data_IF_390354272826
#
_entry.id   IF_390354272826
#
_cell.length_a   1.000
_cell.length_b   1.000
_cell.length_c   1.000
_cell.angle_alpha   90.00
_cell.angle_beta   90.00
_cell.angle_gamma   90.00
#
_symmetry.space_group_name_H-M   'P 1'
#
loop_
_entity.id
_entity.type
_entity.pdbx_description
1 polymer ?
#
# COMPACT_ATOMS: atom_id res chain seq x y z
N UNK A 1 2.06 40.01 -45.37
CA UNK A 1 2.44 39.28 -43.56
C UNK A 1 2.72 38.14 -43.45
N UNK A 2 4.25 37.27 -43.73
CA UNK A 2 4.60 36.04 -43.37
C UNK A 2 4.57 35.69 -42.07
N UNK A 3 4.37 34.93 -41.63
CA UNK A 3 4.19 34.02 -40.38
C UNK A 3 5.14 32.91 -40.45
N UNK A 4 6.14 33.13 -39.59
CA UNK A 4 7.49 32.41 -40.01
C UNK A 4 7.16 31.14 -38.70
N UNK A 5 6.97 30.00 -39.64
CA UNK A 5 7.06 28.42 -38.98
C UNK A 5 8.13 28.53 -38.07
N UNK A 6 9.00 28.53 -36.95
CA UNK A 6 9.87 27.82 -35.94
C UNK A 6 9.96 26.65 -36.14
N UNK A 7 10.87 25.49 -36.01
CA UNK A 7 10.61 24.38 -35.87
C UNK A 7 11.01 24.13 -34.46
N UNK A 8 10.23 23.68 -33.87
CA UNK A 8 10.11 23.32 -32.03
C UNK A 8 11.44 22.12 -32.04
N UNK A 9 12.18 22.30 -31.43
CA UNK A 9 13.30 21.30 -31.27
C UNK A 9 12.73 20.43 -30.38
N UNK A 10 13.71 19.04 -30.16
CA UNK A 10 13.08 17.54 -29.88
C UNK A 10 12.91 17.91 -28.22
N UNK A 11 11.37 17.73 -28.33
CA UNK A 11 10.95 17.20 -26.74
C UNK A 11 11.48 16.15 -26.05
N UNK A 12 12.40 16.49 -24.60
CA UNK A 12 12.84 15.75 -23.75
C UNK A 12 12.06 13.88 -23.68
N UNK A 13 12.74 13.12 -23.59
CA UNK A 13 12.01 12.18 -23.05
C UNK A 13 11.28 11.92 -21.81
N UNK A 14 10.01 12.93 -22.08
CA UNK A 14 9.31 12.33 -20.33
C UNK A 14 8.71 11.03 -20.52
N UNK A 15 8.67 10.65 -19.28
CA UNK A 15 8.18 9.22 -19.33
C UNK A 15 6.94 9.53 -19.24
N UNK A 16 6.37 8.79 -20.00
CA UNK A 16 4.88 8.15 -20.70
C UNK A 16 3.55 8.51 -19.60
N UNK A 17 2.93 9.11 -19.32
CA UNK A 17 1.85 9.10 -17.92
C UNK A 17 1.24 7.45 -18.20
N UNK A 18 0.93 7.06 -16.91
CA UNK A 18 0.46 5.88 -17.15
C UNK A 18 -0.90 6.12 -17.49
N UNK A 19 -1.59 4.50 -18.10
CA UNK A 19 -2.73 5.00 -19.16
C UNK A 19 -3.98 4.74 -18.22
N UNK A 20 -4.12 5.26 -17.52
CA UNK A 20 -5.28 6.07 -16.33
C UNK A 20 -4.99 7.36 -16.25
N UNK A 21 -3.38 7.59 -16.17
CA UNK A 21 -3.53 9.06 -15.95
C UNK A 21 -3.92 9.92 -17.35
N UNK A 22 -3.30 9.58 -18.24
CA UNK A 22 -3.81 9.69 -20.05
C UNK A 22 -5.54 9.58 -20.00
N UNK A 23 -5.91 8.49 -19.54
CA UNK A 23 -7.57 8.43 -19.48
C UNK A 23 -8.27 10.03 -18.75
N UNK A 24 -7.75 10.23 -17.71
CA UNK A 24 -8.21 11.15 -16.68
C UNK A 24 -8.06 12.43 -17.57
N UNK A 25 -7.53 12.68 -17.75
CA UNK A 25 -6.81 13.70 -18.58
C UNK A 25 -7.80 14.25 -20.07
N UNK A 26 -7.98 13.24 -20.50
CA UNK A 26 -8.95 12.93 -21.66
C UNK A 26 -10.34 13.17 -21.47
N UNK A 27 -10.70 12.97 -19.68
CA UNK A 27 -12.44 13.02 -19.44
C UNK A 27 -12.68 14.64 -18.52
N UNK A 28 -12.56 15.73 -19.69
CA UNK A 28 -13.14 16.87 -19.11
C UNK A 28 -12.18 17.47 -17.92
N UNK A 29 -11.63 19.03 -18.28
CA UNK A 29 -10.84 19.87 -17.83
C UNK A 29 -11.29 20.31 -16.26
N UNK A 30 -12.80 20.03 -15.81
CA UNK A 30 -12.98 20.64 -14.51
C UNK A 30 -13.68 19.30 -13.79
N UNK A 31 -12.92 17.71 -13.91
CA UNK A 31 -13.27 16.99 -13.30
C UNK A 31 -12.58 16.69 -11.86
N UNK A 32 -13.07 16.90 -10.76
CA UNK A 32 -12.37 16.98 -9.32
C UNK A 32 -11.64 15.46 -9.16
N UNK A 33 -11.71 14.46 -9.92
CA UNK A 33 -11.04 13.45 -9.61
C UNK A 33 -8.92 13.74 -10.06
N UNK A 34 -9.05 15.01 -10.39
CA UNK A 34 -7.84 15.61 -10.71
C UNK A 34 -6.99 15.94 -9.78
N UNK A 35 -7.43 16.24 -8.78
CA UNK A 35 -7.05 17.07 -7.32
C UNK A 35 -6.61 15.75 -6.36
N UNK A 36 -7.46 14.34 -6.38
CA UNK A 36 -7.28 13.78 -5.87
C UNK A 36 -6.16 12.79 -6.19
N UNK A 37 -5.83 12.68 -7.29
CA UNK A 37 -4.60 12.26 -8.20
C UNK A 37 -3.64 13.09 -7.66
N UNK A 38 -3.31 13.88 -7.07
CA UNK A 38 -2.11 15.33 -6.42
C UNK A 38 -1.71 14.79 -5.14
N UNK A 39 -2.40 13.70 -4.55
CA UNK A 39 -2.02 13.73 -3.35
C UNK A 39 -1.34 12.46 -3.20
N UNK A 40 -1.72 12.00 -4.32
CA UNK A 40 -0.32 10.50 -4.55
C UNK A 40 0.53 10.58 -5.16
N UNK A 41 1.16 11.98 -5.81
CA UNK A 41 2.57 11.99 -6.72
C UNK A 41 3.62 12.46 -5.35
N UNK A 42 2.82 13.18 -4.51
CA UNK A 42 4.08 14.26 -3.56
C UNK A 42 4.47 13.64 -2.34
N UNK A 43 4.44 12.94 -2.03
CA UNK A 43 5.38 12.40 -0.87
C UNK A 43 6.57 11.38 -0.89
N UNK A 44 6.90 10.61 -1.48
CA UNK A 44 7.78 9.87 -1.54
C UNK A 44 9.01 10.00 -2.71
N UNK A 45 9.59 11.44 -3.46
CA UNK A 45 10.50 11.62 -4.14
C UNK A 45 11.95 12.04 -3.67
N UNK A 46 12.71 11.08 -2.32
CA UNK A 46 13.41 11.57 -2.02
C UNK A 46 14.16 9.91 -1.31
N UNK A 47 14.69 9.60 -2.03
CA UNK A 47 15.80 7.86 -1.87
C UNK A 47 15.67 7.21 -3.24
N UNK A 48 16.71 6.73 -3.48
CA UNK A 48 16.57 5.48 -4.42
C UNK A 48 16.20 4.92 -5.75
N UNK A 49 17.56 5.21 -6.38
CA UNK A 49 18.12 4.57 -8.00
C UNK A 49 17.47 5.50 -9.29
N UNK A 50 18.51 5.70 -9.87
CA UNK A 50 18.40 6.39 -11.20
C UNK A 50 18.02 5.15 -12.16
N UNK A 51 16.95 5.28 -12.99
CA UNK A 51 16.00 4.54 -13.72
C UNK A 51 16.01 3.33 -13.34
N UNK A 52 14.29 2.94 -13.41
CA UNK A 52 13.69 2.18 -13.23
C UNK A 52 12.32 3.04 -12.69
N UNK A 53 11.34 2.21 -13.80
CA UNK A 53 10.24 2.71 -13.25
C UNK A 53 9.48 1.94 -12.43
N UNK A 54 9.04 2.81 -11.14
CA UNK A 54 7.95 1.79 -9.97
C UNK A 54 7.23 1.31 -10.66
N UNK A 55 6.74 -0.18 -10.56
CA UNK A 55 5.95 -0.98 -10.65
C UNK A 55 4.73 -0.79 -9.86
N UNK A 56 4.98 -0.15 -8.36
CA UNK A 56 4.08 0.19 -7.36
C UNK A 56 4.14 1.61 -6.58
N UNK A 57 3.78 1.60 -5.78
CA UNK A 57 3.91 2.71 -5.03
C UNK A 57 5.10 2.57 -3.72
N UNK A 58 4.81 1.15 -3.97
CA UNK A 58 5.94 0.57 -2.67
C UNK A 58 6.12 -0.33 -2.24
N UNK A 59 6.68 -1.18 -1.26
CA UNK A 59 6.79 -2.61 -0.66
C UNK A 59 6.55 -2.31 0.77
N UNK A 60 6.07 -1.04 1.40
CA UNK A 60 6.13 -0.61 3.11
C UNK A 60 5.34 -1.82 4.01
N UNK A 61 3.95 -2.31 3.65
CA UNK A 61 3.39 -3.02 4.17
C UNK A 61 4.32 -4.65 4.33
N UNK A 62 4.53 -5.14 2.87
CA UNK A 62 5.61 -6.29 3.04
C UNK A 62 6.79 -6.22 3.61
N UNK A 63 7.62 -5.29 3.43
CA UNK A 63 8.53 -5.36 3.91
C UNK A 63 8.51 -4.90 5.53
N UNK A 64 7.68 -4.32 6.06
CA UNK A 64 7.32 -4.24 7.69
C UNK A 64 7.25 -5.38 7.96
N UNK A 65 5.95 -5.97 7.42
CA UNK A 65 5.66 -7.19 7.95
C UNK A 65 6.81 -8.27 8.41
N UNK A 66 7.64 -8.22 7.06
CA UNK A 66 8.72 -9.66 6.91
C UNK A 66 9.71 -9.36 8.08
N UNK A 67 10.23 -7.63 7.78
CA UNK A 67 11.47 -7.31 8.78
C UNK A 67 10.50 -7.83 10.41
N UNK A 68 9.38 -7.65 11.11
CA UNK A 68 9.06 -7.93 11.94
C UNK A 68 8.90 -9.56 12.48
N UNK A 69 8.49 -9.91 11.21
CA UNK A 69 8.59 -11.80 11.43
C UNK A 69 10.36 -11.71 11.32
N UNK A 70 11.20 -11.70 11.13
CA UNK A 70 12.35 -12.21 11.30
C UNK A 70 13.18 -11.61 12.28
N UNK A 71 12.55 -10.28 13.12
CA UNK A 71 12.86 -10.57 14.61
C UNK A 71 12.36 -11.18 15.54
N UNK A 72 10.71 -11.55 15.49
CA UNK A 72 9.88 -12.67 15.83
C UNK A 72 10.90 -13.56 15.92
N UNK A 73 11.50 -13.91 14.67
CA UNK A 73 12.14 -15.67 15.03
C UNK A 73 13.78 -15.82 15.12
N UNK A 74 14.80 -14.66 15.51
CA UNK A 74 15.89 -14.46 15.82
C UNK A 74 15.80 -14.28 17.49
N UNK A 75 14.71 -13.86 17.93
CA UNK A 75 14.82 -13.62 19.05
C UNK A 75 15.34 -12.46 20.05
N UNK A 76 15.29 -11.50 18.67
CA UNK A 76 15.97 -9.77 18.54
C UNK A 76 14.92 -8.94 19.43
N UNK A 77 13.83 -9.38 19.57
CA UNK A 77 12.63 -8.32 20.02
C UNK A 77 12.91 -7.59 20.91
N UNK A 78 13.81 -8.07 22.27
CA UNK A 78 14.16 -7.43 23.46
C UNK A 78 14.79 -5.95 23.16
N UNK A 79 16.12 -6.76 22.07
CA UNK A 79 16.86 -5.36 21.67
C UNK A 79 16.08 -4.34 21.01
N UNK A 80 14.86 -4.65 20.28
CA UNK A 80 14.28 -3.73 19.22
C UNK A 80 12.98 -3.34 19.69
N UNK A 81 12.39 -3.63 20.69
CA UNK A 81 11.12 -2.84 21.22
C UNK A 81 10.59 -2.19 20.75
N UNK A 82 11.02 -0.53 20.74
CA UNK A 82 10.21 0.36 20.31
C UNK A 82 10.40 0.76 19.14
N UNK A 83 11.22 -0.37 18.13
CA UNK A 83 10.94 0.08 16.76
C UNK A 83 9.79 -1.34 16.33
N UNK A 84 10.06 -2.10 17.35
CA UNK A 84 9.21 -3.42 16.73
C UNK A 84 7.02 -2.87 17.39
N UNK A 85 7.67 -1.96 18.52
CA UNK A 85 6.25 -1.36 18.38
C UNK A 85 5.27 -0.73 17.65
N UNK A 86 6.62 0.75 17.28
CA UNK A 86 5.89 1.22 16.02
C UNK A 86 5.93 0.25 14.44
N UNK A 87 6.22 -0.61 14.37
CA UNK A 87 6.19 -1.80 13.21
C UNK A 87 5.12 -2.26 13.35
N UNK A 88 4.37 -2.30 14.61
CA UNK A 88 3.22 -3.34 15.19
C UNK A 88 1.93 -2.16 15.25
N UNK A 89 1.97 -0.92 15.41
CA UNK A 89 1.51 0.14 14.87
C UNK A 89 1.22 0.27 13.88
N UNK A 90 2.05 0.32 12.66
CA UNK A 90 2.09 0.50 11.35
C UNK A 90 1.42 -0.57 10.73
N UNK A 91 1.37 -1.50 11.02
CA UNK A 91 0.84 -3.23 10.44
C UNK A 91 -0.84 -3.01 11.43
N UNK A 92 -0.78 -2.69 12.27
CA UNK A 92 -2.63 -2.27 12.79
C UNK A 92 -3.39 -1.34 11.86
N UNK A 93 -2.51 -0.13 11.42
CA UNK A 93 -3.36 0.74 10.72
C UNK A 93 -3.34 0.57 9.43
N UNK A 94 -2.31 -0.23 8.81
CA UNK A 94 -2.32 -0.62 7.19
C UNK A 94 -3.23 -1.25 6.55
N UNK A 95 -4.45 -2.00 7.85
CA UNK A 95 -5.39 -2.42 7.39
C UNK A 95 -6.17 -2.13 6.70
N UNK A 96 -7.01 -2.65 5.22
CA UNK A 96 -8.31 -2.09 4.84
C UNK A 96 -9.36 -2.56 6.00
N UNK A 97 -10.29 -1.33 6.16
CA UNK A 97 -10.98 -1.15 7.16
C UNK A 97 -12.44 -1.46 6.28
N UNK A 98 -12.99 -1.38 5.09
CA UNK A 98 -14.31 -1.44 4.21
C UNK A 98 -13.74 -1.72 2.73
N UNK A 99 -14.40 -2.71 2.03
CA UNK A 99 -14.36 -2.48 0.91
C UNK A 99 -14.51 -1.27 -0.08
N UNK A 100 -13.97 -1.02 -1.00
CA UNK A 100 -14.71 0.30 -2.10
C UNK A 100 -16.07 -0.11 -2.72
N UNK A 101 -16.99 1.23 -2.83
CA UNK A 101 -18.04 0.98 -3.06
C UNK A 101 -18.29 0.73 -4.48
N UNK A 102 -19.09 -0.73 -4.40
CA UNK A 102 -19.74 -1.10 -5.72
C UNK A 102 -18.50 -2.12 -6.24
N UNK A 103 -17.49 -2.60 -5.70
CA UNK A 103 -16.46 -3.08 -5.90
C UNK A 103 -16.62 -4.49 -7.31
N UNK A 104 -17.70 -5.46 -6.95
CA UNK A 104 -17.94 -6.37 -7.89
C UNK A 104 -18.21 -5.70 -8.94
N UNK A 105 -18.77 -4.73 -9.51
CA UNK A 105 -19.09 -3.98 -10.33
C UNK A 105 -17.43 -3.54 -11.78
N UNK A 106 -16.58 -3.45 -11.20
CA UNK A 106 -16.03 -3.06 -11.06
C UNK A 106 -14.57 -4.40 -11.58
N UNK A 107 -15.29 -5.64 -11.32
CA UNK A 107 -14.78 -6.91 -11.44
C UNK A 107 -13.58 -7.17 -9.94
N UNK A 108 -13.54 -6.28 -8.52
CA UNK A 108 -12.26 -6.28 -7.58
C UNK A 108 -13.40 -7.23 -6.47
N UNK A 109 -11.78 -7.55 -5.92
CA UNK A 109 -12.36 -8.85 -5.13
C UNK A 109 -12.38 -7.91 -3.69
N UNK A 110 -13.31 -8.46 -2.68
CA UNK A 110 -13.33 -8.10 -1.54
C UNK A 110 -11.74 -7.65 -0.74
N UNK A 111 -11.68 -6.47 -0.30
CA UNK A 111 -10.74 -6.15 0.50
C UNK A 111 -10.96 -5.91 1.84
N UNK A 112 -11.89 -5.72 2.12
CA UNK A 112 -11.79 -5.35 3.92
C UNK A 112 -11.34 -6.31 4.93
N UNK A 113 -10.38 -6.43 5.55
CA UNK A 113 -9.64 -7.26 6.26
C UNK A 113 -8.41 -7.57 5.89
N UNK A 114 -8.12 -7.00 4.58
CA UNK A 114 -6.93 -7.34 3.96
C UNK A 114 -5.57 -6.34 4.54
N UNK A 115 -4.21 -6.76 3.85
CA UNK A 115 -3.11 -6.22 3.94
C UNK A 115 -2.53 -5.52 2.34
N UNK A 116 -2.50 -4.88 1.88
CA UNK A 116 -1.61 -5.05 0.33
C UNK A 116 -0.23 -4.75 0.22
N UNK A 117 0.21 -4.27 -0.50
CA UNK A 117 2.22 -4.19 -0.82
C UNK A 117 2.23 -3.38 -0.47
N UNK A 118 1.99 -2.46 -0.23
CA UNK A 118 2.69 -0.88 -0.02
C UNK A 118 1.80 -0.36 1.02
N UNK A 119 0.53 0.45 0.87
CA UNK A 119 -0.24 1.07 1.46
C UNK A 119 -1.51 0.89 1.63
N UNK A 120 -2.35 1.25 2.65
CA UNK A 120 -3.76 1.44 2.80
C UNK A 120 -4.60 1.84 1.60
N UNK A 121 -4.03 2.87 1.04
CA UNK A 121 -4.60 3.11 0.04
C UNK A 121 -4.96 2.46 -1.80
N UNK A 122 -3.76 1.83 -1.60
CA UNK A 122 -3.72 0.61 -2.66
C UNK A 122 -4.93 -0.09 -3.07
N UNK A 123 -5.48 -0.31 -1.53
CA UNK A 123 -6.72 -1.54 -1.90
C UNK A 123 -6.77 -2.22 -2.87
N UNK A 124 -5.80 -3.29 -3.30
CA UNK A 124 -5.36 -4.13 -3.80
C UNK A 124 -5.08 -5.40 -2.55
N UNK A 125 -6.58 -5.93 -2.83
CA UNK A 125 -6.26 -7.42 -1.69
C UNK A 125 -5.16 -8.06 -2.31
N UNK A 126 -4.50 -8.57 -1.34
CA UNK A 126 -3.27 -9.44 -1.53
C UNK A 126 -3.28 -11.01 -0.67
N UNK A 127 -3.85 -11.97 -0.63
CA UNK A 127 -4.60 -13.04 0.58
C UNK A 127 -2.80 -13.40 1.05
N UNK A 128 -1.90 -13.58 0.19
CA UNK A 128 -0.49 -13.53 0.77
C UNK A 128 0.19 -12.87 2.15
N UNK A 129 -0.25 -11.51 1.51
CA UNK A 129 0.68 -10.23 2.56
C UNK A 129 -0.27 -10.66 3.74
N UNK A 130 -1.81 -10.50 3.65
CA UNK A 130 -2.83 -10.58 4.73
C UNK A 130 -2.33 -12.07 5.64
N UNK A 131 -2.13 -12.88 4.87
CA UNK A 131 -1.87 -14.18 5.31
C UNK A 131 -0.27 -13.88 6.62
N UNK A 132 0.34 -13.53 6.21
CA UNK A 132 1.65 -12.86 6.64
C UNK A 132 1.37 -11.98 7.55
N UNK A 133 0.63 -10.87 7.40
CA UNK A 133 0.51 -10.01 8.93
C UNK A 133 -0.75 -10.82 9.39
N UNK A 134 -0.98 -11.38 9.61
CA UNK A 134 -2.19 -12.31 10.38
C UNK A 134 -0.90 -13.16 11.02
N UNK A 135 -0.15 -13.86 10.30
CA UNK A 135 0.77 -14.39 11.39
C UNK A 135 1.51 -13.08 12.34
N UNK A 136 1.89 -12.60 12.04
CA UNK A 136 2.94 -11.96 12.70
C UNK A 136 2.07 -11.06 13.57
N UNK A 137 0.99 -10.49 13.19
CA UNK A 137 -0.09 -9.97 14.78
C UNK A 137 -0.02 -11.08 15.74
N UNK A 138 -0.43 -12.42 15.23
CA UNK A 138 -0.34 -13.52 16.35
C UNK A 138 1.12 -14.01 16.95
N UNK A 139 1.78 -13.69 16.50
CA UNK A 139 3.44 -13.73 16.97
C UNK A 139 3.53 -12.70 18.09
N UNK A 140 3.06 -11.31 17.77
CA UNK A 140 3.22 -10.50 18.82
C UNK A 140 2.36 -10.03 19.85
N UNK A 141 1.18 -11.15 19.75
CA UNK A 141 0.16 -10.94 20.72
C UNK A 141 0.36 -11.72 21.79
N UNK A 142 1.48 -12.89 21.61
CA UNK A 142 2.23 -13.52 22.81
C UNK A 142 3.44 -12.90 23.44
N UNK A 143 4.14 -11.88 23.01
CA UNK A 143 4.53 -10.90 23.25
C UNK A 143 4.07 -9.96 24.45
N UNK A 144 4.95 -9.42 25.56
CA UNK A 144 4.57 -8.52 26.67
C UNK A 144 4.11 -7.25 25.77
N UNK A 145 3.03 -7.06 25.83
CA UNK A 145 1.74 -5.21 25.34
C UNK A 145 3.04 -4.22 26.13
N UNK A 146 3.67 -4.56 27.06
CA UNK A 146 5.10 -3.24 27.43
C UNK A 146 6.08 -2.97 26.60
N UNK A 147 6.41 -4.31 25.44
CA UNK A 147 7.53 -4.29 24.77
C UNK A 147 7.09 -3.85 23.35
N UNK A 148 5.83 -4.57 22.72
CA UNK A 148 5.20 -3.88 21.67
C UNK A 148 4.35 -3.47 21.35
N UNK A 149 3.49 -3.18 22.50
CA UNK A 149 2.25 -2.57 22.03
C UNK A 149 0.86 -3.27 22.25
N UNK A 150 -0.16 -3.19 22.46
CA UNK A 150 -1.16 -3.95 22.71
C UNK A 150 -1.33 -4.62 21.43
N UNK A 151 -1.85 -5.74 21.58
CA UNK A 151 -2.82 -6.56 20.41
C UNK A 151 -3.36 -5.99 19.35
N UNK A 152 -3.80 -6.56 18.59
CA UNK A 152 -4.85 -5.52 17.45
C UNK A 152 -6.12 -6.85 18.33
N UNK A 153 -7.07 -5.42 17.79
CA UNK A 153 -8.82 -6.19 17.58
C UNK A 153 -8.85 -7.40 17.35
N UNK A 154 -10.01 -8.90 18.03
CA UNK A 154 -9.86 -9.90 17.64
C UNK A 154 -10.70 -9.74 16.34
N UNK A 155 -11.93 -8.53 16.32
CA UNK A 155 -12.78 -8.60 14.27
C UNK A 155 -12.00 -8.44 13.72
N UNK A 156 -10.32 -7.32 13.77
CA UNK A 156 -9.64 -7.63 12.74
C UNK A 156 -9.14 -8.64 12.06
N UNK A 157 -8.71 -9.66 12.87
CA UNK A 157 -8.23 -11.02 12.79
C UNK A 157 -9.13 -12.03 12.31
N UNK A 158 -10.60 -11.86 12.39
CA UNK A 158 -11.73 -12.56 11.79
C UNK A 158 -12.23 -11.46 10.11
N UNK A 159 -11.91 -10.39 10.19
CA UNK A 159 -11.78 -10.01 9.07
C UNK A 159 -11.01 -10.26 7.99
N UNK A 160 -9.49 -10.31 8.91
CA UNK A 160 -8.58 -10.68 7.66
C UNK A 160 -9.01 -12.32 7.13
N UNK A 161 -9.07 -13.02 8.31
CA UNK A 161 -9.46 -14.65 7.64
C UNK A 161 -10.52 -14.66 6.27
N UNK A 162 -11.65 -14.05 6.79
CA UNK A 162 -12.57 -13.89 5.85
C UNK A 162 -12.70 -13.94 4.46
N UNK A 163 -11.39 -12.43 4.38
CA UNK A 163 -10.59 -11.97 3.07
C UNK A 163 -9.76 -13.13 2.66
N UNK A 164 -9.03 -13.64 3.46
CA UNK A 164 -8.17 -14.87 2.75
C UNK A 164 -9.36 -16.31 2.43
N UNK A 165 -10.38 -16.00 3.07
CA UNK A 165 -11.03 -17.36 3.18
C UNK A 165 -11.79 -17.22 1.14
N UNK A 166 -12.30 -15.87 1.48
CA UNK A 166 -12.98 -15.32 0.23
C UNK A 166 -12.17 -15.49 -1.18
N UNK A 167 -10.96 -15.34 -0.49
CA UNK A 167 -9.77 -15.15 -2.15
C UNK A 167 -9.52 -16.64 -2.61
N UNK A 168 -10.35 -17.57 -1.95
CA UNK A 168 -9.86 -18.92 -2.26
C UNK A 168 -10.81 -19.78 -3.20
N UNK A 169 -12.11 -18.84 -3.60
CA UNK A 169 -13.31 -19.03 -3.93
C UNK A 169 -13.62 -18.40 -5.20
#
# INVERSE_FOLDING_TARGET
>A
MTTHCTPQGPTPAGSRPAAGAEACASSSPSCSQSDHHSSIATAAAAASLRCGARVYNGCQSWETILTVYAFCSTNLIDEFGPTIERAHEYIKRSQVLKDQPNYQSYYRQRSKGSWTLSTVDSTWNSPDITAEALKVLMLLSKISPNLVGNPIEEQKLYDAVDCILYSMV
#
